data_IF_831643647824
#
_entry.id   IF_831643647824
#
_cell.length_a   1.000
_cell.length_b   1.000
_cell.length_c   1.000
_cell.angle_alpha   90.00
_cell.angle_beta   90.00
_cell.angle_gamma   90.00
#
_symmetry.space_group_name_H-M   'P 1'
#
loop_
_entity.id
_entity.type
_entity.pdbx_description
1 polymer ?
#
# COMPACT_ATOMS: atom_id res chain seq x y z
N UNK A 1 2.98 -25.91 12.74
CA UNK A 1 3.23 -25.34 11.08
C UNK A 1 3.89 -23.79 11.26
N UNK A 2 4.83 -23.20 11.01
CA UNK A 2 4.50 -21.60 10.81
C UNK A 2 3.41 -20.99 9.92
N UNK A 3 3.14 -19.74 10.70
CA UNK A 3 1.88 -19.13 10.08
C UNK A 3 2.57 -18.76 8.73
N UNK A 4 1.46 -18.83 7.36
CA UNK A 4 1.70 -18.08 6.44
C UNK A 4 2.25 -17.29 5.94
N UNK A 5 3.37 -16.84 5.14
CA UNK A 5 3.90 -15.35 4.97
C UNK A 5 3.19 -14.97 4.12
N UNK A 6 3.32 -13.38 4.02
CA UNK A 6 2.33 -12.84 3.03
C UNK A 6 3.37 -11.59 2.92
N UNK A 7 4.00 -11.37 2.04
CA UNK A 7 4.63 -10.13 1.23
C UNK A 7 3.68 -8.73 0.49
N UNK A 8 3.79 -7.45 1.19
CA UNK A 8 2.78 -6.39 0.78
C UNK A 8 3.82 -5.75 0.32
N UNK A 9 3.16 -5.24 -0.72
CA UNK A 9 3.32 -3.73 -1.51
C UNK A 9 2.90 -3.03 -1.28
N UNK A 10 3.39 -1.45 -0.75
CA UNK A 10 3.09 0.13 -0.69
C UNK A 10 3.56 0.70 -1.98
N UNK A 11 2.39 1.74 -2.02
CA UNK A 11 2.43 2.06 -3.07
C UNK A 11 2.31 3.82 -3.08
N UNK A 12 3.18 4.83 -2.88
CA UNK A 12 2.61 6.14 -3.17
C UNK A 12 2.87 6.82 -4.19
N UNK A 13 1.74 7.18 -4.95
CA UNK A 13 1.81 7.79 -6.58
C UNK A 13 2.16 9.20 -6.73
N UNK A 14 3.04 9.65 -7.47
CA UNK A 14 3.78 10.66 -7.85
C UNK A 14 4.25 10.75 -9.45
N UNK A 15 3.67 11.74 -10.08
CA UNK A 15 4.12 11.87 -11.21
C UNK A 15 6.02 11.97 -11.77
N UNK A 16 6.67 12.55 -10.72
CA UNK A 16 7.95 12.60 -10.71
C UNK A 16 8.59 11.58 -9.81
N UNK A 17 8.42 11.67 -8.65
CA UNK A 17 9.28 10.20 -7.65
C UNK A 17 7.68 9.26 -7.42
N UNK A 18 7.42 7.87 -7.59
CA UNK A 18 6.62 7.03 -6.96
C UNK A 18 7.35 6.60 -5.75
N UNK A 19 6.93 6.57 -4.43
CA UNK A 19 7.57 5.98 -3.34
C UNK A 19 6.58 4.31 -3.48
N UNK A 20 7.89 3.68 -2.93
CA UNK A 20 7.47 1.93 -2.84
C UNK A 20 7.83 1.40 -1.66
N UNK A 21 7.28 0.57 -0.77
CA UNK A 21 7.49 -0.13 0.07
C UNK A 21 7.14 -1.25 0.15
N UNK A 22 7.91 -2.39 0.66
CA UNK A 22 7.62 -4.16 0.88
C UNK A 22 8.04 -4.50 2.00
N UNK A 23 6.69 -5.06 2.77
CA UNK A 23 7.18 -5.76 3.73
C UNK A 23 6.58 -7.01 3.82
N UNK A 24 6.89 -7.45 4.92
CA UNK A 24 6.46 -9.25 5.15
C UNK A 24 6.01 -8.72 6.19
N UNK A 25 4.65 -10.07 6.42
CA UNK A 25 3.59 -9.68 7.34
C UNK A 25 3.36 -11.78 8.02
N UNK A 26 3.81 -11.71 9.11
CA UNK A 26 3.22 -13.25 9.88
C UNK A 26 2.82 -13.16 10.91
N UNK A 27 1.66 -13.59 10.89
CA UNK A 27 0.84 -13.23 12.21
C UNK A 27 0.34 -11.86 12.09
N UNK A 28 0.48 -10.97 13.22
CA UNK A 28 0.85 -9.53 13.57
C UNK A 28 2.11 -9.40 13.47
N UNK A 29 3.16 -10.10 13.22
CA UNK A 29 4.68 -9.43 12.83
C UNK A 29 4.44 -9.03 11.49
N UNK A 30 5.25 -7.33 11.58
CA UNK A 30 5.58 -6.99 10.67
C UNK A 30 7.04 -6.76 10.29
N UNK A 31 7.61 -7.01 9.42
CA UNK A 31 9.22 -7.24 9.09
C UNK A 31 9.82 -6.28 7.45
N UNK A 32 10.39 -5.56 7.76
CA UNK A 32 10.54 -4.72 6.87
C UNK A 32 11.75 -5.46 5.55
N UNK A 33 10.87 -5.11 4.44
CA UNK A 33 11.73 -6.01 3.40
C UNK A 33 12.49 -4.97 2.56
N UNK A 34 12.18 -4.18 1.85
CA UNK A 34 12.78 -3.49 1.29
C UNK A 34 12.14 -1.62 0.92
N UNK A 35 12.63 -0.93 0.56
CA UNK A 35 11.90 0.21 -0.01
C UNK A 35 12.52 1.10 -0.46
N UNK A 36 12.10 2.17 -1.95
CA UNK A 36 12.89 3.12 -2.23
C UNK A 36 12.18 4.12 -3.15
N UNK A 37 12.27 4.75 -4.26
CA UNK A 37 11.85 5.56 -4.91
C UNK A 37 11.72 5.57 -6.54
N UNK A 38 10.59 5.28 -7.22
CA UNK A 38 10.60 5.38 -8.87
C UNK A 38 10.72 7.01 -9.43
N UNK A 39 11.60 7.05 -9.92
CA UNK A 39 11.69 8.42 -9.93
C UNK A 39 12.01 8.83 -12.16
N UNK A 40 11.01 9.51 -12.42
CA UNK A 40 11.29 9.47 -13.72
C UNK A 40 11.68 11.26 -14.56
N UNK A 41 12.08 11.17 -15.25
CA UNK A 41 12.61 12.51 -15.91
C UNK A 41 11.86 13.23 -16.37
N UNK A 42 11.54 14.53 -15.92
CA UNK A 42 10.60 15.54 -15.72
C UNK A 42 10.06 15.70 -16.89
N UNK A 43 11.47 16.02 -17.72
CA UNK A 43 11.82 17.00 -19.01
C UNK A 43 11.41 15.92 -20.64
N UNK A 44 11.20 14.51 -19.94
CA UNK A 44 10.49 13.76 -21.27
C UNK A 44 8.90 14.10 -21.21
N UNK A 45 8.62 13.19 -22.53
CA UNK A 45 7.16 13.42 -23.03
C UNK A 45 6.48 12.34 -21.89
N UNK A 46 5.00 12.99 -21.40
CA UNK A 46 4.32 12.14 -20.71
C UNK A 46 4.20 10.76 -20.69
N UNK A 47 4.09 10.00 -22.07
CA UNK A 47 4.15 8.71 -22.40
C UNK A 47 5.21 7.87 -22.48
N UNK A 48 6.67 8.45 -22.39
CA UNK A 48 7.73 7.73 -22.08
C UNK A 48 8.00 7.70 -20.93
N UNK A 49 7.58 9.08 -19.40
CA UNK A 49 7.81 8.97 -18.15
C UNK A 49 6.65 7.95 -17.66
N UNK A 50 5.33 7.51 -18.50
CA UNK A 50 4.51 6.61 -17.95
C UNK A 50 4.98 4.98 -18.28
N UNK A 51 5.62 4.56 -19.27
CA UNK A 51 6.57 3.85 -20.02
C UNK A 51 7.65 3.45 -18.81
N UNK A 52 8.45 4.20 -18.40
CA UNK A 52 9.30 4.51 -17.21
C UNK A 52 8.70 4.31 -15.95
N UNK A 53 7.91 4.74 -15.24
CA UNK A 53 7.21 4.34 -13.96
C UNK A 53 6.58 2.97 -14.23
N UNK A 54 5.76 2.47 -15.48
CA UNK A 54 5.16 1.14 -15.29
C UNK A 54 6.46 -0.26 -15.03
N UNK A 55 7.46 0.62 -15.76
CA UNK A 55 8.29 -1.00 -16.22
C UNK A 55 9.41 -0.75 -14.76
N UNK A 56 9.40 0.51 -13.67
CA UNK A 56 10.56 0.43 -12.64
C UNK A 56 9.35 -0.37 -11.57
N UNK A 57 8.21 0.37 -11.51
CA UNK A 57 7.67 -0.50 -10.32
C UNK A 57 7.00 -2.41 -10.82
N UNK A 58 7.12 -2.61 -12.28
CA UNK A 58 7.46 -3.96 -12.55
C UNK A 58 8.55 -4.80 -12.23
N UNK A 59 9.65 -3.72 -12.37
CA UNK A 59 10.82 -4.80 -11.25
C UNK A 59 10.95 -4.98 -10.12
N UNK A 60 9.86 -3.85 -9.45
CA UNK A 60 9.96 -4.19 -8.13
C UNK A 60 8.96 -5.50 -7.97
N UNK A 61 7.95 -5.32 -8.68
CA UNK A 61 7.56 -6.51 -8.12
C UNK A 61 8.18 -7.74 -8.74
N UNK A 62 8.70 -7.86 -9.90
CA UNK A 62 9.29 -9.02 -10.11
C UNK A 62 10.81 -9.41 -9.14
N UNK A 63 11.84 -8.50 -8.53
CA UNK A 63 12.38 -8.63 -7.96
C UNK A 63 11.59 -9.26 -6.42
N UNK A 64 10.58 -8.62 -6.01
CA UNK A 64 10.21 -8.68 -4.44
C UNK A 64 9.11 -10.06 -4.07
N UNK A 65 8.15 -10.01 -5.64
CA UNK A 65 6.99 -10.98 -5.70
C UNK A 65 6.06 -10.87 -4.79
N UNK A 66 5.55 -9.80 -4.38
CA UNK A 66 4.62 -9.36 -3.45
C UNK A 66 3.10 -10.02 -3.87
N UNK A 67 2.45 -10.43 -2.65
CA UNK A 67 1.32 -11.26 -3.18
C UNK A 67 0.24 -10.32 -3.13
N UNK A 68 0.17 -9.14 -2.19
CA UNK A 68 -0.76 -8.21 -2.39
C UNK A 68 -0.49 -6.51 -2.38
N UNK A 69 -0.93 -5.45 -3.19
CA UNK A 69 -0.69 -4.50 -3.25
C UNK A 69 -1.56 -3.18 -2.78
N UNK A 70 -1.06 -2.42 -1.93
CA UNK A 70 -1.51 -1.11 -1.28
C UNK A 70 -1.45 -0.03 -1.76
N UNK A 71 -2.46 0.95 -2.18
CA UNK A 71 -1.83 2.18 -2.96
C UNK A 71 -2.75 3.15 -1.93
N UNK A 72 -1.32 4.64 -2.03
CA UNK A 72 -2.51 5.44 -1.14
C UNK A 72 -3.49 6.27 -2.35
N UNK A 73 -4.64 6.79 -2.25
CA UNK A 73 -5.66 7.57 -2.58
C UNK A 73 -5.40 8.86 -3.00
N UNK A 74 -4.51 9.80 -3.87
CA UNK A 74 -4.18 11.12 -4.13
C UNK A 74 -5.14 11.68 -4.15
N UNK A 75 -5.55 12.55 -3.29
CA UNK A 75 -6.66 13.36 -3.37
C UNK A 75 -6.39 14.91 -4.10
N UNK A 76 -7.18 15.85 -4.91
CA UNK A 76 -7.24 16.59 -5.59
C UNK A 76 -6.56 17.80 -5.02
N UNK A 77 -5.26 18.00 -6.04
CA UNK A 77 -4.64 19.26 -5.50
C UNK A 77 -5.21 20.72 -6.02
N UNK A 78 -4.99 21.76 -5.40
CA UNK A 78 -5.06 23.25 -5.49
C UNK A 78 -5.42 23.24 -7.08
N UNK A 79 -4.34 22.59 -8.01
CA UNK A 79 -4.63 22.88 -9.25
C UNK A 79 -5.05 21.82 -10.35
N UNK A 80 -6.02 22.52 -10.87
CA UNK A 80 -6.37 20.98 -11.80
C UNK A 80 -5.68 20.39 -12.56
N UNK A 81 -4.67 21.10 -13.86
CA UNK A 81 -3.60 20.35 -14.38
C UNK A 81 -3.00 19.62 -13.49
N UNK A 82 -2.08 19.84 -12.22
CA UNK A 82 -1.43 18.87 -11.73
C UNK A 82 -2.10 17.76 -11.28
N UNK A 83 -3.29 18.02 -11.10
CA UNK A 83 -4.48 16.73 -10.44
C UNK A 83 -4.61 15.80 -11.24
N UNK A 84 -4.75 16.05 -13.09
CA UNK A 84 -4.75 15.49 -14.12
C UNK A 84 -3.48 14.40 -14.12
N UNK A 85 -2.39 15.44 -14.45
CA UNK A 85 -1.19 14.07 -13.84
C UNK A 85 -0.97 13.64 -13.08
N UNK A 86 -1.44 13.59 -11.81
CA UNK A 86 -1.12 13.00 -10.80
C UNK A 86 -2.31 11.80 -10.87
N UNK A 87 -3.37 11.99 -11.29
CA UNK A 87 -4.65 10.77 -11.88
C UNK A 87 -4.08 9.63 -12.73
N UNK A 88 -3.23 9.93 -13.99
CA UNK A 88 -2.36 9.41 -14.88
C UNK A 88 -1.59 8.98 -13.90
N UNK A 89 -0.45 9.14 -13.44
CA UNK A 89 0.69 8.61 -12.93
C UNK A 89 0.27 7.32 -12.12
N UNK A 90 -0.96 7.62 -11.22
CA UNK A 90 -2.11 6.98 -10.35
C UNK A 90 -2.58 5.39 -10.63
N UNK A 91 -2.74 5.86 -12.68
CA UNK A 91 -3.47 4.71 -13.28
C UNK A 91 -2.38 4.15 -13.56
N UNK A 92 -1.17 4.75 -13.90
CA UNK A 92 0.06 3.37 -14.28
C UNK A 92 0.46 2.42 -12.81
N UNK A 93 0.13 2.74 -11.60
CA UNK A 93 0.98 2.56 -10.48
C UNK A 93 -0.45 1.49 -10.31
N UNK A 94 -1.69 1.72 -10.57
CA UNK A 94 -2.74 0.49 -9.90
C UNK A 94 -2.58 -0.17 -11.42
N UNK A 95 -2.20 -0.05 -12.31
CA UNK A 95 -2.36 -1.18 -13.25
C UNK A 95 -1.19 -1.67 -13.30
N UNK A 96 0.33 -1.49 -12.85
CA UNK A 96 1.48 -2.52 -12.79
C UNK A 96 1.09 -3.17 -12.05
N UNK A 97 0.56 -3.96 -11.13
CA UNK A 97 0.64 -5.31 -10.16
C UNK A 97 -0.23 -6.01 -10.52
N UNK A 98 -1.64 -5.21 -11.68
CA UNK A 98 -3.06 -5.71 -11.79
C UNK A 98 -2.71 -6.79 -12.77
N UNK A 99 -1.95 -5.91 -13.30
CA UNK A 99 -1.50 -6.54 -15.04
C UNK A 99 -0.76 -7.80 -14.33
N UNK A 100 -0.33 -7.96 -13.03
CA UNK A 100 0.46 -9.27 -13.08
C UNK A 100 -0.58 -10.24 -12.31
N UNK A 101 -1.67 -9.90 -11.97
CA UNK A 101 -2.85 -10.74 -11.45
C UNK A 101 -2.66 -10.37 -9.71
N UNK A 102 -1.82 -9.05 -9.28
CA UNK A 102 -1.75 -9.16 -7.88
C UNK A 102 -2.35 -8.40 -7.36
N UNK A 103 -3.59 -8.77 -6.63
CA UNK A 103 -5.22 -7.73 -5.86
C UNK A 103 -4.35 -7.00 -5.03
N UNK A 104 -4.83 -5.21 -5.69
CA UNK A 104 -4.66 -4.15 -5.03
C UNK A 104 -5.44 -3.47 -4.53
N UNK A 105 -5.36 -2.98 -3.22
CA UNK A 105 -6.49 -1.93 -2.35
C UNK A 105 -6.18 -0.60 -2.50
N UNK A 106 -6.96 0.10 -2.41
CA UNK A 106 -6.69 1.26 -2.21
C UNK A 106 -7.41 2.00 -0.97
N UNK A 107 -6.33 3.33 -0.19
CA UNK A 107 -6.62 3.74 0.89
C UNK A 107 -6.34 5.16 1.07
N UNK A 108 -7.24 5.74 1.46
CA UNK A 108 -7.13 7.49 1.86
C UNK A 108 -5.89 7.66 2.76
N UNK A 109 -5.50 8.91 2.48
CA UNK A 109 -4.43 9.71 3.38
C UNK A 109 -4.94 9.92 4.92
N UNK A 110 -6.22 9.76 5.17
CA UNK A 110 -6.80 9.93 6.02
C UNK A 110 -6.74 8.07 7.22
N UNK A 111 -6.57 7.63 6.66
CA UNK A 111 -7.32 6.42 7.13
C UNK A 111 -5.73 5.33 7.19
N UNK A 112 -4.67 5.83 6.31
CA UNK A 112 -3.76 5.29 6.79
C UNK A 112 -2.56 5.80 7.82
N UNK A 113 -3.45 6.81 7.95
CA UNK A 113 -2.67 7.99 9.33
C UNK A 113 -3.37 7.34 10.51
N UNK A 114 -4.52 7.42 10.26
CA UNK A 114 -5.05 6.43 11.19
C UNK A 114 -5.22 4.79 11.93
N UNK A 115 -4.69 4.34 10.77
CA UNK A 115 -3.93 3.08 10.63
C UNK A 115 -2.52 2.77 11.38
N UNK A 116 -1.84 4.00 10.86
CA UNK A 116 -0.60 3.72 11.47
C UNK A 116 -0.06 4.33 13.02
N UNK A 117 -1.07 5.57 12.82
CA UNK A 117 -0.71 6.39 14.37
C UNK A 117 -1.38 6.28 15.25
N UNK A 118 -2.73 6.45 14.75
CA UNK A 118 -4.01 6.17 15.52
C UNK A 118 -5.54 7.13 15.41
N UNK A 119 -4.75 7.96 14.56
CA UNK A 119 -5.23 9.52 14.41
C UNK A 119 -5.20 10.09 12.77
N UNK A 120 -5.96 10.06 12.25
CA UNK A 120 -6.21 11.00 10.89
C UNK A 120 -5.69 11.95 10.36
N UNK A 121 -5.28 12.81 11.55
CA UNK A 121 -4.46 14.37 11.16
C UNK A 121 -3.37 14.09 11.77
N UNK A 122 -2.73 13.19 11.71
CA UNK A 122 -1.11 13.15 12.06
C UNK A 122 -0.42 13.94 11.24
N UNK A 123 0.35 14.83 11.67
CA UNK A 123 1.83 14.82 11.13
C UNK A 123 2.88 13.77 10.13
N UNK A 124 3.05 14.49 9.25
CA UNK A 124 4.11 13.65 8.39
C UNK A 124 5.01 12.82 9.13
N UNK A 125 5.71 13.98 10.20
CA UNK A 125 6.82 13.32 10.76
C UNK A 125 6.42 12.35 11.83
N UNK A 126 5.16 12.23 12.62
CA UNK A 126 4.80 11.34 13.17
C UNK A 126 4.36 10.22 12.56
N UNK A 127 3.82 9.99 11.36
CA UNK A 127 4.13 8.83 10.35
C UNK A 127 5.38 8.09 10.18
N UNK A 128 6.22 8.68 9.83
CA UNK A 128 7.48 8.69 9.68
C UNK A 128 8.04 7.64 11.11
N UNK A 129 8.07 8.08 12.18
CA UNK A 129 8.44 7.82 13.38
C UNK A 129 7.77 6.79 13.77
N UNK A 130 6.35 6.34 13.51
CA UNK A 130 5.56 5.17 13.34
C UNK A 130 6.20 3.79 12.80
N UNK A 131 6.36 4.45 11.54
CA UNK A 131 6.22 3.25 10.09
C UNK A 131 7.73 2.73 10.85
N UNK A 132 9.05 3.56 11.40
CA UNK A 132 9.89 3.31 12.40
C UNK A 132 10.00 2.23 13.65
N UNK A 133 8.67 2.63 13.99
CA UNK A 133 8.45 1.59 15.10
C UNK A 133 7.91 0.48 15.01
N UNK A 134 6.63 0.48 14.19
CA UNK A 134 6.36 -0.81 13.16
C UNK A 134 7.45 -1.80 12.56
N UNK A 135 8.04 -1.19 11.73
CA UNK A 135 9.36 -2.11 11.46
C UNK A 135 10.57 -1.71 11.57
N UNK A 136 10.99 -2.54 12.91
CA UNK A 136 12.66 -2.18 13.51
C UNK A 136 13.39 -2.62 12.88
N UNK A 137 14.50 -1.66 12.55
CA UNK A 137 15.42 -1.43 12.05
C UNK A 137 15.39 -0.89 10.09
N UNK A 138 14.32 0.08 9.54
CA UNK A 138 13.45 0.65 8.63
C UNK A 138 14.49 1.52 8.64
N UNK A 139 15.05 2.23 7.99
CA UNK A 139 15.64 3.38 7.61
C UNK A 139 15.27 3.72 6.33
N UNK A 140 14.12 3.70 5.91
CA UNK A 140 13.30 4.40 5.23
C UNK A 140 14.05 5.23 4.65
N UNK A 141 14.14 5.18 3.38
CA UNK A 141 15.15 6.07 1.79
C UNK A 141 14.91 7.44 1.81
N UNK A 142 13.54 7.34 1.80
CA UNK A 142 13.12 9.19 1.50
C UNK A 142 12.00 8.70 2.10
N UNK A 143 11.18 10.31 2.52
CA UNK A 143 9.84 10.74 2.46
C UNK A 143 8.63 10.19 1.71
N UNK A 144 8.87 9.71 0.53
CA UNK A 144 7.81 8.93 -0.22
C UNK A 144 8.12 7.48 -0.16
N UNK A 145 9.38 7.05 0.20
CA UNK A 145 9.11 6.10 0.52
C UNK A 145 8.77 5.23 2.18
N UNK A 146 8.82 5.85 2.48
CA UNK A 146 7.92 6.31 4.30
C UNK A 146 6.40 6.06 4.39
N UNK A 147 5.99 7.35 3.18
CA UNK A 147 4.56 7.03 3.07
C UNK A 147 4.02 5.77 2.32
N UNK A 148 5.08 5.19 1.44
CA UNK A 148 4.86 3.70 0.64
C UNK A 148 4.26 3.07 1.55
N UNK A 149 5.39 2.81 2.26
CA UNK A 149 5.69 1.50 3.87
C UNK A 149 4.27 2.04 4.45
N UNK A 150 4.32 3.22 4.99
CA UNK A 150 2.62 3.28 5.89
C UNK A 150 1.31 3.00 4.87
N UNK A 151 1.39 2.82 3.29
CA UNK A 151 0.24 2.49 3.04
C UNK A 151 0.03 0.69 2.82
N UNK A 152 1.16 0.19 3.24
CA UNK A 152 2.01 -1.39 3.28
C UNK A 152 1.43 -2.17 4.83
N UNK A 153 1.42 -1.25 5.67
CA UNK A 153 1.15 -1.25 6.88
C UNK A 153 -0.16 -1.02 7.19
N UNK A 154 -0.81 -0.13 6.89
CA UNK A 154 -2.25 -0.16 6.58
C UNK A 154 -2.84 -1.41 6.14
N UNK A 155 -2.54 -1.78 5.24
CA UNK A 155 -3.37 -2.98 4.38
C UNK A 155 -3.03 -4.07 5.06
N UNK A 156 -1.83 -4.64 6.42
CA UNK A 156 -1.91 -5.48 6.50
C UNK A 156 -2.66 -5.78 7.52
N UNK A 157 -3.00 -4.10 8.33
CA UNK A 157 -4.17 -4.14 9.36
C UNK A 157 -5.27 -4.47 9.02
N UNK A 158 -5.78 -3.64 7.99
CA UNK A 158 -7.42 -4.37 7.21
C UNK A 158 -7.14 -5.74 6.97
N UNK A 159 -6.27 -6.31 5.73
CA UNK A 159 -6.20 -7.41 5.78
C UNK A 159 -6.40 -8.45 7.26
N UNK A 160 -5.95 -8.68 7.95
CA UNK A 160 -5.77 -8.96 9.40
C UNK A 160 -6.92 -8.91 9.94
N UNK A 161 -8.15 -7.68 10.02
CA UNK A 161 -9.99 -7.62 10.16
C UNK A 161 -10.07 -8.45 9.78
N UNK A 162 -10.53 -8.08 8.49
CA UNK A 162 -11.10 -8.65 7.37
C UNK A 162 -10.85 -10.62 8.05
N UNK A 163 -9.82 -10.77 7.86
CA UNK A 163 -9.82 -12.45 8.00
C UNK A 163 -10.15 -13.27 9.42
N UNK A 164 -10.02 -12.35 10.76
CA UNK A 164 -10.47 -12.32 11.73
C UNK A 164 -12.08 -12.36 12.06
N UNK A 165 -12.69 -11.23 11.06
CA UNK A 165 -14.15 -11.28 10.98
C UNK A 165 -14.63 -12.57 10.28
N UNK A 166 -13.70 -13.18 9.02
CA UNK A 166 -14.00 -14.13 8.38
C UNK A 166 -14.03 -15.75 9.17
N UNK A 167 -13.29 -15.81 9.75
CA UNK A 167 -13.05 -16.86 10.61
C UNK A 167 -14.18 -16.95 11.64
N UNK A 168 -14.27 -15.81 12.25
CA UNK A 168 -15.27 -15.74 13.45
C UNK A 168 -16.70 -16.41 12.71
N UNK A 169 -17.03 -15.58 11.44
CA UNK A 169 -18.34 -15.34 10.61
C UNK A 169 -18.61 -17.36 10.80
N UNK A 170 -17.55 -17.55 10.25
CA UNK A 170 -17.45 -19.86 9.90
C UNK A 170 -17.66 -20.91 11.26
N UNK A 171 -17.72 -20.28 12.55
CA UNK A 171 -17.61 -20.83 13.86
C UNK A 171 -19.41 -20.09 14.07
N UNK A 172 -20.38 -19.55 13.72
CA UNK A 172 -21.28 -19.46 14.36
C UNK A 172 -22.07 -20.53 13.32
N UNK A 173 -22.85 -21.76 14.47
CA UNK A 173 -23.43 -22.50 14.23
C UNK A 173 -24.80 -21.38 13.28
N UNK A 174 -25.48 -21.60 12.38
CA UNK A 174 -26.51 -21.22 11.58
C UNK A 174 -27.92 -21.00 12.25
N UNK A 175 -28.74 -20.19 12.67
CA UNK A 175 -30.21 -20.00 13.94
C UNK A 175 -30.95 -21.11 13.02
N UNK A 176 -31.12 -21.94 13.60
CA UNK A 176 -32.32 -23.21 13.49
C UNK A 176 -33.83 -22.48 13.14
N UNK A 177 -33.95 -22.58 11.83
CA UNK A 177 -35.54 -22.48 11.61
C UNK A 177 -36.30 -22.87 12.04
N UNK A 178 -36.55 -22.69 13.35
CA UNK A 178 -37.74 -23.33 14.04
C UNK A 178 -38.71 -23.15 13.34
N UNK A 179 -39.29 -24.41 13.00
CA UNK A 179 -40.44 -25.17 12.53
C UNK A 179 -41.60 -24.49 13.12
N UNK A 180 -42.74 -23.61 12.39
CA UNK A 180 -44.05 -23.37 13.18
C UNK A 180 -44.66 -25.02 12.75
N UNK A 181 -45.16 -25.16 13.66
CA UNK A 181 -46.32 -26.28 13.34
C UNK A 181 -47.33 -25.54 13.91
#
# INVERSE_FOLDING_TARGET
>A
MPAPSLRLLGLDPGLLRTGWGVIEVRGNRLTHVADGVAEVAGKRPLAERLVDLFRQIGDVIGRFEPDEAAVEESFVNKNPASTLKLGVARGVVLLAPAERGIPVSEYSTNLIKKSVVGVGHAEKAQVQMMVRRLLPGCLATSADAADALAAAICHAHHAQTARAISSARVGLPLPVRGGAG
#
